data_IF_906837365483
#
_entry.id   IF_906837365483
#
_cell.length_a   1.000
_cell.length_b   1.000
_cell.length_c   1.000
_cell.angle_alpha   90.00
_cell.angle_beta   90.00
_cell.angle_gamma   90.00
#
_symmetry.space_group_name_H-M   'P 1'
#
loop_
_entity.id
_entity.type
_entity.pdbx_description
1 polymer ?
#
# COMPACT_ATOMS: atom_id res chain seq x y z
N UNK A 1 7.09 -11.15 2.00
CA UNK A 1 5.98 -11.75 3.37
C UNK A 1 5.80 -10.31 4.66
N UNK A 2 4.76 -10.10 4.68
CA UNK A 2 3.98 -8.99 5.24
C UNK A 2 3.82 -7.36 4.59
N UNK A 3 2.91 -7.40 3.38
CA UNK A 3 2.59 -6.81 2.37
C UNK A 3 1.93 -5.23 3.37
N UNK A 4 1.10 -5.99 4.79
CA UNK A 4 0.09 -4.36 5.66
C UNK A 4 1.56 -3.70 6.51
N UNK A 5 2.30 -4.71 7.30
CA UNK A 5 3.15 -4.19 8.04
C UNK A 5 4.14 -3.33 7.37
N UNK A 6 4.55 -3.13 6.39
CA UNK A 6 5.46 -3.33 5.91
C UNK A 6 4.77 -1.70 5.41
N UNK A 7 3.92 -1.56 4.97
CA UNK A 7 3.05 -0.41 4.50
C UNK A 7 2.65 0.70 6.02
N UNK A 8 2.33 -0.57 6.57
CA UNK A 8 1.64 0.32 7.80
C UNK A 8 2.79 0.81 8.81
N UNK A 9 4.10 0.35 9.15
CA UNK A 9 5.03 0.78 9.71
C UNK A 9 6.06 2.12 9.11
N UNK A 10 5.98 2.01 7.81
CA UNK A 10 6.90 2.66 7.35
C UNK A 10 6.15 4.30 7.16
N UNK A 11 5.02 4.15 7.06
CA UNK A 11 3.73 5.35 6.46
C UNK A 11 3.84 6.09 8.07
N UNK A 12 3.50 5.29 8.81
CA UNK A 12 3.18 5.71 10.46
C UNK A 12 4.52 6.35 10.76
N UNK A 13 5.65 6.07 10.46
CA UNK A 13 7.02 6.51 10.68
C UNK A 13 7.13 7.77 10.00
N UNK A 14 6.49 7.87 8.62
CA UNK A 14 6.64 9.29 8.05
C UNK A 14 5.30 10.39 8.59
N UNK A 15 4.59 10.13 8.74
CA UNK A 15 3.23 10.83 9.29
C UNK A 15 3.83 11.28 10.63
N UNK A 16 4.48 10.41 11.75
CA UNK A 16 5.23 10.68 13.03
C UNK A 16 5.78 12.43 12.70
N UNK A 17 6.77 11.82 11.84
CA UNK A 17 7.74 12.49 11.73
C UNK A 17 7.41 14.13 10.62
N UNK A 18 6.04 14.47 9.67
CA UNK A 18 5.26 15.44 9.12
C UNK A 18 4.61 15.93 10.45
N UNK A 19 4.85 15.31 11.57
CA UNK A 19 3.26 15.88 12.42
C UNK A 19 3.62 17.38 12.78
N UNK A 20 2.68 18.07 12.59
CA UNK A 20 2.79 19.96 12.22
C UNK A 20 3.61 20.63 11.47
N UNK A 21 2.95 19.97 10.54
CA UNK A 21 3.22 20.88 8.76
C UNK A 21 1.86 20.40 8.37
N UNK A 22 1.68 21.30 7.41
CA UNK A 22 0.79 20.97 6.53
C UNK A 22 0.88 20.03 5.14
N UNK A 23 1.94 18.76 5.40
CA UNK A 23 2.33 17.81 4.31
C UNK A 23 1.24 16.91 4.28
N UNK A 24 0.47 16.19 2.93
CA UNK A 24 -0.16 14.88 2.98
C UNK A 24 0.84 13.90 2.85
N UNK A 25 0.78 12.88 3.32
CA UNK A 25 1.27 11.65 3.32
C UNK A 25 0.51 10.66 2.67
N UNK A 26 1.13 9.87 1.33
CA UNK A 26 0.63 9.17 0.33
C UNK A 26 1.68 7.85 -0.26
N UNK A 27 2.14 7.26 0.68
CA UNK A 27 2.83 6.10 -0.19
C UNK A 27 2.20 5.38 -1.42
N UNK A 28 3.51 4.96 -1.97
CA UNK A 28 3.08 3.93 -3.41
C UNK A 28 3.40 2.15 -2.86
N UNK A 29 2.31 1.99 -2.93
CA UNK A 29 1.98 0.40 -2.52
C UNK A 29 2.19 -0.53 -3.52
N UNK A 30 2.37 -1.49 -3.45
CA UNK A 30 3.54 -2.58 -4.45
C UNK A 30 1.67 -3.41 -5.20
N UNK A 31 1.83 -3.47 -6.96
CA UNK A 31 1.04 -3.88 -7.57
C UNK A 31 1.38 -4.96 -8.46
N UNK A 32 2.75 -5.35 -7.90
CA UNK A 32 3.42 -6.31 -9.10
C UNK A 32 4.59 -7.61 -7.93
N UNK A 33 4.44 -8.61 -8.89
CA UNK A 33 5.56 -9.55 -8.04
C UNK A 33 6.76 -9.09 -7.52
N UNK A 34 6.96 -10.00 -6.26
CA UNK A 34 8.39 -9.34 -5.40
C UNK A 34 9.49 -10.71 -6.76
N UNK A 35 10.35 -9.96 -7.69
CA UNK A 35 10.91 -10.85 -8.14
C UNK A 35 12.15 -11.45 -7.60
N UNK A 36 12.28 -10.91 -6.38
CA UNK A 36 14.02 -10.24 -5.91
C UNK A 36 14.05 -11.21 -4.80
N UNK A 37 13.00 -10.82 -4.00
CA UNK A 37 13.01 -11.83 -2.58
C UNK A 37 12.23 -13.50 -2.50
N UNK A 38 11.30 -13.01 -2.61
CA UNK A 38 9.95 -14.41 -2.22
C UNK A 38 9.22 -14.31 -3.32
N UNK A 39 9.75 -14.16 -4.74
CA UNK A 39 8.98 -14.60 -6.05
C UNK A 39 7.51 -14.00 -5.49
N UNK A 40 7.19 -13.76 -5.06
CA UNK A 40 5.59 -13.68 -4.39
C UNK A 40 4.66 -13.24 -5.39
N UNK A 41 3.45 -13.72 -5.92
CA UNK A 41 2.67 -12.87 -6.51
C UNK A 41 1.45 -11.99 -5.82
N UNK A 42 1.40 -10.87 -5.76
CA UNK A 42 0.35 -10.17 -4.96
C UNK A 42 -1.22 -10.68 -5.39
N UNK A 43 -1.67 -10.86 -4.07
CA UNK A 43 -3.11 -11.45 -4.67
C UNK A 43 -3.71 -9.64 -4.80
N UNK A 44 -5.21 -9.64 -5.12
CA UNK A 44 -6.45 -8.30 -4.30
C UNK A 44 -6.31 -8.22 -3.12
N UNK A 45 -6.00 -9.49 -2.04
CA UNK A 45 -6.01 -9.48 -0.58
C UNK A 45 -5.01 -8.56 -0.42
N UNK A 46 -3.62 -8.85 -0.90
CA UNK A 46 -2.67 -8.31 -0.37
C UNK A 46 -2.56 -7.25 -0.47
N UNK A 47 -3.16 -6.50 -1.79
CA UNK A 47 -2.66 -4.98 -1.98
C UNK A 47 -4.31 -4.56 -1.68
N UNK A 48 -5.48 -5.06 -1.21
CA UNK A 48 -6.24 -4.41 -0.05
C UNK A 48 -5.94 -4.48 1.62
N UNK A 49 -4.74 -5.43 1.70
CA UNK A 49 -4.06 -5.39 3.09
C UNK A 49 -3.15 -3.84 3.33
N UNK A 50 -2.60 -3.70 2.10
CA UNK A 50 -1.69 -2.41 2.11
C UNK A 50 -2.34 -0.96 2.01
N UNK A 51 -3.76 -1.33 1.41
CA UNK A 51 -4.54 0.34 1.17
C UNK A 51 -5.08 0.55 2.52
N UNK A 52 -5.43 -0.75 3.17
CA UNK A 52 -5.93 -0.51 4.89
C UNK A 52 -4.40 0.09 5.45
N UNK A 53 -3.00 -0.95 5.66
CA UNK A 53 -2.29 -0.41 6.40
C UNK A 53 -1.96 0.86 5.91
N UNK A 54 -1.88 2.04 4.93
CA UNK A 54 -1.82 3.46 4.77
C UNK A 54 -2.70 3.96 5.30
N UNK A 55 -3.91 3.88 5.36
CA UNK A 55 -5.34 4.10 5.84
C UNK A 55 -5.12 4.20 7.31
N UNK A 56 -4.75 3.12 8.37
CA UNK A 56 -5.05 2.89 9.48
C UNK A 56 -3.82 3.87 10.25
N UNK A 57 -2.29 4.06 9.68
CA UNK A 57 -1.18 4.58 9.90
C UNK A 57 -1.57 6.29 9.64
N UNK A 58 -2.29 6.61 9.06
CA UNK A 58 -2.66 8.03 9.07
C UNK A 58 -2.52 8.66 7.89
N UNK A 59 -2.16 8.02 6.70
CA UNK A 59 -2.01 8.41 5.45
C UNK A 59 -3.42 9.02 4.57
N UNK A 60 -3.50 10.14 4.07
CA UNK A 60 -4.30 10.33 3.30
C UNK A 60 -5.10 10.11 1.96
N UNK A 61 -3.96 8.49 2.04
CA UNK A 61 -4.36 7.97 0.48
C UNK A 61 -3.35 7.03 0.25
N UNK A 62 -3.05 6.86 -1.02
CA UNK A 62 -2.22 6.04 -1.54
C UNK A 62 -2.07 5.52 -3.27
N UNK A 63 -1.20 5.17 -3.37
CA UNK A 63 -0.75 5.10 -5.10
C UNK A 63 -0.30 3.83 -5.34
N UNK A 64 -1.01 3.17 -6.24
CA UNK A 64 -0.33 2.04 -6.70
C UNK A 64 0.76 1.80 -7.98
N UNK A 65 2.05 1.15 -7.50
CA UNK A 65 2.75 1.02 -8.82
C UNK A 65 2.95 -0.49 -9.24
N UNK A 66 2.54 -0.30 -10.58
CA UNK A 66 3.84 -1.88 -10.98
C UNK A 66 4.45 -0.72 -11.78
N UNK A 67 5.94 -1.08 -12.57
CA UNK A 67 6.39 -1.02 -13.46
C UNK A 67 6.12 -1.50 -14.75
N UNK A 68 5.15 -2.14 -15.04
CA UNK A 68 4.33 -2.74 -16.43
C UNK A 68 3.35 -1.66 -16.81
N UNK A 69 3.00 -0.84 -15.38
CA UNK A 69 1.10 0.05 -15.93
C UNK A 69 0.26 -0.90 -15.81
N UNK A 70 0.54 -1.95 -14.88
CA UNK A 70 -0.34 -3.26 -15.36
C UNK A 70 -1.15 -2.88 -13.82
N UNK A 71 -2.54 -2.65 -13.39
CA UNK A 71 -3.19 -2.48 -11.65
C UNK A 71 -4.50 -3.89 -11.82
N UNK A 72 -3.53 -4.40 -10.72
CA UNK A 72 -4.97 -5.45 -10.33
C UNK A 72 -6.44 -4.79 -9.75
N UNK A 73 -7.45 -4.95 -11.08
CA UNK A 73 -8.46 -3.92 -10.55
C UNK A 73 -9.66 -4.72 -9.70
N UNK A 74 -9.03 -6.12 -9.42
CA UNK A 74 -9.83 -6.40 -8.49
C UNK A 74 -10.06 -5.83 -6.86
N UNK A 75 -8.64 -5.24 -6.85
CA UNK A 75 -8.09 -4.52 -5.45
C UNK A 75 -8.56 -3.20 -5.25
N UNK A 76 -9.51 -2.69 -6.45
CA UNK A 76 -10.18 -1.79 -6.31
C UNK A 76 -11.77 -1.64 -6.38
N UNK A 77 -12.05 -3.12 -6.28
CA UNK A 77 -13.70 -3.08 -6.55
C UNK A 77 -14.04 -3.36 -5.16
N UNK A 78 -15.25 -2.27 -4.45
CA UNK A 78 -15.56 -2.82 -3.23
C UNK A 78 -15.96 -4.87 -3.02
N UNK A 79 -15.66 -5.00 -1.52
CA UNK A 79 -16.19 -6.01 -1.65
C UNK A 79 -17.84 -6.47 -2.36
N UNK A 80 -17.57 -7.60 -2.63
CA UNK A 80 -18.87 -8.17 -3.19
C UNK A 80 -19.42 -8.04 -1.89
N UNK A 81 -20.94 -7.66 -2.29
CA UNK A 81 -21.97 -7.41 -1.24
C UNK A 81 -22.69 -9.09 -0.80
#
# INVERSE_FOLDING_TARGET
>A
PYPYETVYLSTRRAVERLKGTDVAVRPWIQDFPDYAYDRRVYTPEDIRSEMRAALEAGAEGWMLWDPRVRYTVEALKPASR
#
